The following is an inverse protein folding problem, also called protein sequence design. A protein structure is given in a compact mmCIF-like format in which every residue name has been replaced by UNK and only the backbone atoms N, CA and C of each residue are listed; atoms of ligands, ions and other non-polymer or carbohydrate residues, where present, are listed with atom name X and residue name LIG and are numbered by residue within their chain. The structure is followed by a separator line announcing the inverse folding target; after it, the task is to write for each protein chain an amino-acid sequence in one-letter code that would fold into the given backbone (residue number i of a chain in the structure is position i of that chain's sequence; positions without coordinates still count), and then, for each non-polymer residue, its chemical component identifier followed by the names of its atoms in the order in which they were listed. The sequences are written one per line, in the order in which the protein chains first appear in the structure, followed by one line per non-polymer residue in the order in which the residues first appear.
data_IF_350275686756
#
_entry.id   IF_350275686756
#
_cell.length_a   1.000
_cell.length_b   1.000
_cell.length_c   1.000
_cell.angle_alpha   90.00
_cell.angle_beta   90.00
_cell.angle_gamma   90.00
#
_symmetry.space_group_name_H-M   'P 1'
#
loop_
_entity.id
_entity.type
_entity.pdbx_description
1 polymer ?
#
# COMPACT_ATOMS: atom_id res chain seq x y z
N UNK A 1 -14.40 -42.96 -11.96
CA UNK A 1 -13.77 -43.36 -12.51
C UNK A 1 -12.65 -42.75 -12.90
N UNK A 2 -12.33 -41.64 -12.89
CA UNK A 2 -11.40 -40.77 -13.56
C UNK A 2 -9.98 -40.56 -13.05
N UNK A 3 -8.73 -41.35 -14.11
CA UNK A 3 -7.56 -40.96 -13.85
C UNK A 3 -6.76 -39.83 -13.76
N UNK A 4 -6.22 -39.78 -12.23
CA UNK A 4 -5.41 -38.18 -12.49
C UNK A 4 -4.05 -38.64 -12.76
N UNK A 5 -3.30 -38.19 -14.01
CA UNK A 5 -1.89 -38.33 -14.44
C UNK A 5 -1.06 -37.36 -13.82
N UNK A 6 -0.57 -37.97 -12.91
CA UNK A 6 0.84 -36.84 -12.04
C UNK A 6 1.85 -37.17 -13.34
N UNK A 7 2.00 -35.51 -13.43
CA UNK A 7 3.43 -35.30 -14.02
C UNK A 7 4.34 -35.36 -13.37
N UNK A 8 5.59 -36.33 -13.26
CA UNK A 8 6.88 -36.13 -12.36
C UNK A 8 7.27 -34.99 -13.19
N UNK A 9 8.20 -34.16 -12.37
CA UNK A 9 8.62 -33.20 -12.61
C UNK A 9 9.94 -33.69 -12.03
N UNK A 10 11.08 -34.20 -13.39
CA UNK A 10 12.14 -34.56 -12.86
C UNK A 10 13.38 -33.11 -12.92
N UNK A 11 13.62 -33.45 -11.49
CA UNK A 11 15.06 -32.01 -10.70
C UNK A 11 16.25 -32.94 -11.40
N UNK A 12 16.54 -31.73 -12.33
CA UNK A 12 17.90 -32.02 -13.09
C UNK A 12 19.08 -31.39 -12.35
N UNK A 13 19.51 -32.36 -10.90
CA UNK A 13 20.92 -31.17 -10.57
C UNK A 13 21.54 -31.65 -11.66
N UNK A 14 22.33 -30.67 -11.65
CA UNK A 14 23.44 -30.20 -12.82
C UNK A 14 24.91 -30.15 -11.67
N UNK A 15 25.78 -31.53 -11.58
CA UNK A 15 26.49 -30.92 -10.53
C UNK A 15 27.49 -30.24 -11.08
N UNK A 16 28.24 -29.17 -10.82
CA UNK A 16 29.28 -28.18 -11.84
C UNK A 16 30.27 -28.55 -10.81
N UNK A 17 31.70 -28.53 -11.80
CA UNK A 17 33.03 -28.91 -11.11
C UNK A 17 33.50 -27.39 -10.41
N UNK A 18 33.90 -27.23 -8.91
CA UNK A 18 34.27 -26.25 -8.49
C UNK A 18 35.65 -26.58 -8.90
N UNK A 19 36.16 -25.23 -9.94
CA UNK A 19 37.66 -25.12 -10.07
C UNK A 19 37.69 -24.00 -10.46
N UNK A 20 38.56 -22.86 -10.05
CA UNK A 20 39.58 -21.89 -10.27
C UNK A 20 38.25 -21.09 -10.09
N UNK A 21 38.29 -20.43 -8.77
CA UNK A 21 38.77 -18.94 -8.67
C UNK A 21 39.59 -17.88 -9.04
N UNK A 22 39.37 -17.08 -10.45
CA UNK A 22 40.14 -15.88 -10.93
C UNK A 22 39.14 -15.11 -11.65
N UNK A 23 38.71 -13.86 -10.92
CA UNK A 23 38.08 -12.85 -11.27
C UNK A 23 38.02 -12.77 -12.97
N UNK A 24 37.18 -13.48 -13.85
CA UNK A 24 36.30 -12.85 -14.68
C UNK A 24 34.78 -13.15 -14.06
N UNK A 25 34.04 -12.13 -14.60
CA UNK A 25 32.80 -11.72 -14.26
C UNK A 25 31.97 -12.69 -15.47
N UNK A 26 31.00 -13.84 -14.65
CA UNK A 26 30.70 -14.87 -15.44
C UNK A 26 29.25 -14.23 -16.60
N UNK A 27 29.92 -14.76 -17.54
CA UNK A 27 28.72 -13.59 -18.43
C UNK A 27 27.03 -14.40 -18.20
N UNK A 28 26.61 -15.53 -17.64
CA UNK A 28 25.49 -15.67 -17.45
C UNK A 28 24.95 -15.42 -16.10
N UNK A 29 25.66 -14.50 -15.25
CA UNK A 29 25.53 -13.94 -13.77
C UNK A 29 24.84 -12.57 -14.65
N UNK A 30 25.66 -12.01 -15.88
CA UNK A 30 25.75 -10.56 -15.67
C UNK A 30 24.15 -10.54 -16.86
N UNK A 31 24.01 -11.67 -17.30
CA UNK A 31 22.98 -12.11 -18.37
C UNK A 31 21.79 -11.78 -16.90
N UNK A 32 21.90 -12.85 -16.38
CA UNK A 32 20.64 -13.04 -14.79
C UNK A 32 20.40 -11.75 -14.63
N UNK A 33 21.62 -10.48 -13.95
CA UNK A 33 21.18 -9.99 -13.71
C UNK A 33 20.58 -8.42 -14.60
N UNK A 34 20.71 -8.82 -15.68
CA UNK A 34 20.07 -8.01 -16.60
C UNK A 34 18.72 -7.96 -16.94
N UNK A 35 18.40 -9.40 -16.71
CA UNK A 35 16.98 -9.88 -17.39
C UNK A 35 16.02 -9.61 -16.01
N UNK A 36 16.75 -10.17 -14.78
CA UNK A 36 16.32 -9.36 -13.41
C UNK A 36 15.56 -8.03 -13.39
N UNK A 37 17.22 -7.17 -13.71
CA UNK A 37 16.53 -5.27 -14.18
C UNK A 37 15.52 -4.84 -14.82
N UNK A 38 15.81 -5.91 -16.03
CA UNK A 38 14.51 -5.23 -17.07
C UNK A 38 13.25 -6.02 -16.33
N UNK A 39 13.15 -7.01 -15.85
CA UNK A 39 11.40 -7.33 -15.44
C UNK A 39 11.11 -6.37 -14.20
N UNK A 40 12.04 -6.16 -13.40
CA UNK A 40 11.62 -5.10 -11.99
C UNK A 40 11.23 -3.86 -12.91
N UNK A 41 12.26 -3.24 -13.85
CA UNK A 41 11.68 -2.05 -14.62
C UNK A 41 9.99 -2.34 -14.96
N UNK A 42 9.81 -3.15 -15.65
CA UNK A 42 8.38 -3.32 -16.61
C UNK A 42 7.47 -3.38 -15.25
N UNK A 43 7.50 -4.11 -14.12
CA UNK A 43 7.02 -4.36 -12.84
C UNK A 43 6.74 -2.64 -12.52
N UNK A 44 8.15 -1.53 -12.18
CA UNK A 44 7.64 -0.22 -11.85
C UNK A 44 6.96 0.49 -12.49
N UNK A 45 6.59 0.26 -14.01
CA UNK A 45 5.80 0.72 -14.81
C UNK A 45 4.85 0.57 -14.78
N UNK A 46 4.68 -1.00 -14.31
CA UNK A 46 2.98 -1.22 -14.23
C UNK A 46 2.84 -0.75 -12.67
N UNK A 47 3.43 -0.88 -12.25
CA UNK A 47 2.65 -0.23 -10.48
C UNK A 47 2.27 1.22 -10.78
N UNK A 48 3.17 2.48 -11.33
CA UNK A 48 3.13 3.64 -11.38
C UNK A 48 2.47 3.72 -12.47
N UNK A 49 1.34 3.52 -13.56
CA UNK A 49 0.66 3.52 -14.40
C UNK A 49 -0.41 3.30 -13.71
N UNK A 50 -0.87 1.88 -12.18
CA UNK A 50 -1.96 1.76 -12.04
C UNK A 50 -2.36 2.64 -10.77
N UNK A 51 -1.22 3.40 -9.98
CA UNK A 51 -0.74 4.29 -9.04
C UNK A 51 -1.63 5.71 -9.75
N UNK A 52 -1.13 6.15 -10.90
CA UNK A 52 -1.86 7.30 -11.77
C UNK A 52 -3.37 7.12 -11.40
N UNK A 53 -3.67 6.12 -12.14
CA UNK A 53 -4.98 5.41 -12.77
C UNK A 53 -6.16 5.71 -11.16
N UNK A 54 -5.42 5.39 -10.22
CA UNK A 54 -6.15 5.32 -8.88
C UNK A 54 -6.16 6.60 -8.43
N UNK A 55 -4.69 7.44 -8.23
CA UNK A 55 -5.23 8.77 -8.24
C UNK A 55 -5.84 9.52 -8.87
N UNK A 56 -6.39 9.59 -10.12
CA UNK A 56 -7.21 10.23 -11.07
C UNK A 56 -8.76 9.44 -10.52
N UNK A 57 -8.38 8.33 -10.45
CA UNK A 57 -10.11 8.09 -9.93
C UNK A 57 -10.48 8.44 -8.46
N UNK A 58 -9.24 8.94 -7.23
CA UNK A 58 -9.46 9.09 -5.92
C UNK A 58 -9.99 11.08 -6.30
N UNK A 59 -9.46 11.30 -6.96
CA UNK A 59 -9.69 12.63 -7.45
C UNK A 59 -10.99 13.72 -8.14
N UNK A 60 -11.04 12.71 -8.96
CA UNK A 60 -12.59 13.03 -9.98
C UNK A 60 -13.58 11.96 -9.61
N UNK A 61 -13.76 10.94 -8.93
CA UNK A 61 -14.76 10.19 -8.96
C UNK A 61 -15.23 10.28 -7.15
N UNK A 62 -16.51 9.82 -6.90
CA UNK A 62 -16.81 10.21 -5.57
C UNK A 62 -16.06 9.06 -4.81
N UNK A 63 -15.55 9.90 -3.40
CA UNK A 63 -15.28 8.61 -2.51
C UNK A 63 -16.45 8.37 -1.72
N UNK A 64 -15.95 6.72 -1.79
CA UNK A 64 -17.10 5.59 -1.32
C UNK A 64 -16.61 5.68 0.34
N UNK A 65 -17.17 6.00 1.09
CA UNK A 65 -16.81 5.84 2.97
C UNK A 65 -17.44 4.67 3.55
N UNK A 66 -18.21 3.55 3.13
CA UNK A 66 -18.81 2.53 4.12
C UNK A 66 -18.95 1.28 2.21
N UNK A 67 -19.65 0.42 3.41
CA UNK A 67 -19.73 -1.27 2.22
C UNK A 67 -18.52 -1.76 1.82
N UNK A 68 -18.51 -2.94 1.05
CA UNK A 68 -17.48 -3.81 0.15
C UNK A 68 -16.29 -3.22 0.34
N UNK A 69 -16.14 -2.48 -0.49
CA UNK A 69 -15.55 -1.40 -1.07
C UNK A 69 -14.30 -1.02 0.02
N UNK A 70 -13.75 -1.44 0.75
CA UNK A 70 -12.53 -1.32 1.05
C UNK A 70 -11.79 -2.42 2.22
N UNK A 71 -11.65 -3.02 1.52
CA UNK A 71 -10.97 -4.27 2.19
C UNK A 71 -9.02 -4.41 1.96
N UNK A 72 -9.09 -3.62 3.13
CA UNK A 72 -7.55 -3.51 2.90
C UNK A 72 -6.74 -4.69 4.01
N UNK A 73 -6.22 -5.50 3.34
CA UNK A 73 -5.12 -6.29 3.71
C UNK A 73 -3.31 -5.83 3.82
N UNK A 74 -3.05 -5.52 5.17
CA UNK A 74 -1.91 -5.02 5.66
C UNK A 74 -1.31 -6.08 6.80
N UNK A 75 -0.43 -6.66 6.00
CA UNK A 75 0.55 -7.86 7.43
C UNK A 75 -0.84 -8.39 7.47
N UNK A 76 -1.36 -9.49 6.89
CA UNK A 76 -2.28 -10.40 6.64
C UNK A 76 -3.41 -10.33 8.08
N UNK A 77 -3.60 -9.10 8.66
CA UNK A 77 -4.76 -9.00 8.87
C UNK A 77 -5.86 -7.62 7.73
N UNK A 78 -6.84 -7.93 7.82
CA UNK A 78 -7.86 -7.38 6.71
C UNK A 78 -8.62 -6.72 7.57
N UNK A 79 -8.58 -5.16 7.14
CA UNK A 79 -9.75 -3.79 7.38
C UNK A 79 -10.67 -4.13 6.58
N UNK A 80 -12.04 -4.99 6.99
CA UNK A 80 -13.27 -4.91 6.43
C UNK A 80 -13.82 -3.58 7.08
N UNK A 81 -14.21 -2.69 6.08
CA UNK A 81 -15.75 -2.06 6.70
C UNK A 81 -16.60 -2.76 6.55
N UNK A 82 -17.47 -2.22 8.06
CA UNK A 82 -18.85 -3.02 8.42
C UNK A 82 -19.78 -2.93 7.46
N UNK A 83 -20.16 -4.67 6.87
CA UNK A 83 -21.36 -4.56 5.35
C UNK A 83 -22.19 -4.61 5.76
N UNK A 84 -22.70 -4.18 6.88
CA UNK A 84 -24.07 -3.68 6.78
C UNK A 84 -24.77 -2.50 6.86
N UNK A 85 -23.48 -1.46 6.48
CA UNK A 85 -23.91 0.05 6.70
C UNK A 85 -24.27 0.25 5.03
N UNK A 86 -25.41 1.20 4.80
CA UNK A 86 -25.74 1.50 3.21
C UNK A 86 -24.63 2.26 2.81
N UNK A 87 -24.39 1.91 1.46
CA UNK A 87 -23.27 2.84 0.24
C UNK A 87 -23.42 4.05 0.70
N UNK A 88 -22.27 4.92 1.08
CA UNK A 88 -22.16 6.26 1.27
C UNK A 88 -21.25 6.51 0.60
N UNK A 89 -21.15 7.77 0.01
CA UNK A 89 -20.41 8.49 -1.10
C UNK A 89 -20.46 9.96 -0.88
N UNK A 90 -18.76 10.72 -1.04
CA UNK A 90 -18.82 12.08 -0.90
C UNK A 90 -18.61 12.60 -2.56
N UNK A 91 -19.39 13.01 -3.00
CA UNK A 91 -18.60 13.82 -4.24
C UNK A 91 -17.36 15.01 -4.33
N UNK A 92 -17.02 14.95 -5.64
CA UNK A 92 -16.14 15.89 -5.74
C UNK A 92 -16.65 17.67 -5.45
N UNK A 93 -18.06 17.66 -5.96
CA UNK A 93 -18.50 19.04 -5.01
C UNK A 93 -19.05 18.74 -3.75
N UNK A 94 -18.53 17.86 -2.79
CA UNK A 94 -18.63 17.72 -1.47
C UNK A 94 -20.51 17.04 -1.07
N UNK A 95 -21.29 16.66 -1.82
CA UNK A 95 -22.59 15.89 -1.48
C UNK A 95 -22.36 14.90 -0.95
N UNK A 96 -23.19 14.30 -0.27
CA UNK A 96 -23.12 13.22 0.76
C UNK A 96 -24.35 12.49 0.06
N UNK A 97 -24.15 11.15 -0.66
CA UNK A 97 -25.22 10.37 -1.13
C UNK A 97 -25.16 9.08 -0.30
N UNK A 98 -26.40 8.26 -0.12
CA UNK A 98 -26.77 7.40 0.85
C UNK A 98 -27.59 6.41 0.32
N UNK A 99 -27.13 5.43 -0.53
CA UNK A 99 -27.89 4.09 -1.04
C UNK A 99 -28.26 4.88 -2.62
N UNK A 100 -27.47 6.01 -3.64
CA UNK A 100 -27.68 6.55 -4.73
C UNK A 100 -28.69 7.61 -4.11
N UNK A 101 -28.84 8.11 -2.86
CA UNK A 101 -29.63 9.26 -2.41
C UNK A 101 -29.23 10.95 -1.99
N UNK A 102 -29.04 11.56 -2.82
CA UNK A 102 -28.04 13.08 -2.26
C UNK A 102 -29.20 13.56 -0.87
N UNK A 103 -28.34 13.49 0.32
CA UNK A 103 -28.78 14.09 1.53
C UNK A 103 -28.55 15.30 1.35
N UNK A 104 -29.61 15.96 2.02
CA UNK A 104 -29.55 17.61 2.07
C UNK A 104 -28.51 18.48 3.32
N UNK A 105 -27.57 19.10 2.82
CA UNK A 105 -26.58 19.41 3.72
C UNK A 105 -26.33 21.11 3.42
N UNK A 106 -26.09 21.63 4.17
CA UNK A 106 -26.46 22.97 4.57
C UNK A 106 -24.88 23.64 4.13
N UNK A 107 -24.59 24.56 3.95
CA UNK A 107 -22.92 24.88 3.18
C UNK A 107 -21.74 24.36 3.97
N UNK A 108 -22.13 24.96 5.25
CA UNK A 108 -21.42 24.65 6.25
C UNK A 108 -20.87 23.08 6.53
N UNK A 109 -22.24 21.77 6.58
CA UNK A 109 -22.28 20.80 6.03
C UNK A 109 -21.30 20.07 4.86
N UNK A 110 -21.55 20.77 3.61
CA UNK A 110 -20.78 20.67 2.43
C UNK A 110 -19.55 20.70 3.21
N UNK A 111 -18.92 22.09 3.24
CA UNK A 111 -17.58 22.47 3.45
C UNK A 111 -16.51 21.13 4.20
N UNK A 112 -17.50 20.97 5.46
CA UNK A 112 -16.40 19.63 6.65
C UNK A 112 -16.44 18.64 5.68
N UNK A 113 -17.79 17.82 4.74
CA UNK A 113 -17.75 16.83 3.69
C UNK A 113 -16.16 16.93 2.52
N UNK A 114 -15.94 18.28 2.08
CA UNK A 114 -15.41 18.12 1.23
C UNK A 114 -13.86 18.39 2.39
N UNK A 115 -13.70 18.59 3.56
CA UNK A 115 -12.59 18.62 4.18
C UNK A 115 -12.27 16.83 4.94
N UNK A 116 -13.31 15.89 5.22
CA UNK A 116 -13.30 14.74 5.31
C UNK A 116 -12.54 13.92 3.88
N UNK A 117 -13.27 14.37 2.84
CA UNK A 117 -12.62 14.06 1.46
C UNK A 117 -11.48 14.45 1.14
N UNK A 118 -11.06 15.39 1.51
CA UNK A 118 -9.62 15.52 1.52
C UNK A 118 -8.76 15.20 2.23
N UNK A 119 -8.71 14.79 3.23
CA UNK A 119 -8.21 14.44 4.61
C UNK A 119 -7.85 12.81 4.27
N UNK A 120 -8.80 11.95 3.33
CA UNK A 120 -9.01 10.60 3.00
C UNK A 120 -7.97 10.39 1.67
N UNK A 121 -8.45 11.37 0.91
CA UNK A 121 -7.14 11.53 -0.66
C UNK A 121 -5.76 11.71 -0.12
N UNK A 122 -6.01 12.66 0.77
CA UNK A 122 -4.40 13.00 1.61
C UNK A 122 -3.48 11.87 2.21
N UNK A 123 -4.42 11.24 3.15
CA UNK A 123 -3.76 9.53 3.74
C UNK A 123 -3.32 8.33 2.48
N UNK A 124 -4.48 8.15 1.26
CA UNK A 124 -4.47 7.91 0.36
C UNK A 124 -3.24 8.15 -0.52
N UNK A 125 -3.02 9.31 -0.67
CA UNK A 125 -1.87 9.94 -1.47
C UNK A 125 -0.23 9.51 -0.98
N UNK A 126 -0.45 9.69 -0.12
CA UNK A 126 0.86 9.28 1.05
C UNK A 126 0.47 7.49 1.11
N UNK A 127 0.12 6.99 1.41
CA UNK A 127 0.13 5.38 1.32
C UNK A 127 0.69 5.19 -0.22
N UNK A 128 -0.18 6.00 -1.09
CA UNK A 128 0.35 5.24 -2.73
C UNK A 128 1.92 6.14 -2.42
N UNK A 129 2.28 6.53 -2.18
CA UNK A 129 4.22 6.90 -2.37
C UNK A 129 4.78 6.43 -1.31
N UNK A 130 4.24 5.63 -0.63
CA UNK A 130 5.15 4.80 0.62
C UNK A 130 5.59 3.77 -0.12
N UNK A 131 3.74 3.04 -0.51
CA UNK A 131 4.20 2.06 -1.52
C UNK A 131 4.74 1.87 -2.88
N UNK A 132 5.02 3.00 -3.56
CA UNK A 132 5.60 3.20 -4.76
C UNK A 132 7.13 3.22 -4.54
N UNK A 133 7.76 3.77 -2.96
CA UNK A 133 8.84 3.59 -2.67
C UNK A 133 9.69 2.31 -1.92
N UNK A 134 8.48 1.43 -1.78
CA UNK A 134 8.89 0.11 -0.97
C UNK A 134 8.75 -0.87 -2.23
N UNK A 135 7.97 -0.95 -3.15
CA UNK A 135 8.20 -1.19 -4.51
C UNK A 135 9.63 -0.98 -5.39
N UNK A 136 10.11 -0.17 -5.14
CA UNK A 136 11.20 0.54 -5.90
C UNK A 136 12.74 -0.02 -5.11
N UNK A 137 12.60 -0.45 -3.84
CA UNK A 137 13.69 -0.76 -2.82
C UNK A 137 13.08 -2.40 -2.93
N UNK A 138 12.21 -2.97 -3.43
CA UNK A 138 11.86 -4.35 -3.45
C UNK A 138 12.67 -4.83 -4.56
N UNK A 139 12.50 -4.11 -5.46
CA UNK A 139 13.31 -3.81 -7.00
C UNK A 139 14.95 -3.97 -7.22
N UNK A 140 14.97 -2.88 -6.26
CA UNK A 140 16.47 -2.65 -5.90
C UNK A 140 17.81 -3.70 -5.23
N UNK A 141 16.69 -3.88 -4.27
CA UNK A 141 17.18 -5.14 -2.90
C UNK A 141 17.27 -6.59 -3.70
N UNK A 142 16.39 -7.52 -5.29
CA UNK A 142 16.30 -8.31 -5.49
C UNK A 142 17.70 -7.87 -6.68
N UNK A 143 18.00 -7.08 -7.34
CA UNK A 143 19.29 -6.87 -8.19
C UNK A 143 20.57 -6.63 -7.65
N UNK A 144 20.38 -6.12 -6.73
CA UNK A 144 21.89 -6.33 -5.50
C UNK A 144 21.82 -7.72 -5.01
N UNK A 145 20.79 -8.36 -4.73
CA UNK A 145 21.07 -9.46 -4.45
C UNK A 145 21.57 -10.64 -5.16
N UNK A 146 21.66 -10.20 -6.31
CA UNK A 146 22.36 -11.16 -7.65
C UNK A 146 24.08 -10.63 -7.25
N UNK A 147 24.07 -9.49 -7.60
CA UNK A 147 25.74 -9.34 -7.40
C UNK A 147 26.23 -9.49 -6.48
N UNK A 148 25.45 -9.58 -5.01
CA UNK A 148 26.29 -9.71 -3.69
C UNK A 148 26.52 -11.29 -3.48
N UNK A 149 25.53 -12.20 -3.43
CA UNK A 149 25.37 -13.49 -4.27
C UNK A 149 27.11 -13.90 -4.38
N UNK A 150 27.62 -12.97 -5.23
CA UNK A 150 28.77 -13.85 -6.46
C UNK A 150 30.07 -12.69 -5.58
N UNK A 151 29.49 -11.76 -4.90
CA UNK A 151 30.54 -10.68 -4.67
C UNK A 151 31.09 -10.76 -3.27
N UNK A 152 30.67 -11.43 -2.45
CA UNK A 152 30.64 -11.73 -0.92
C UNK A 152 30.22 -10.21 0.20
N UNK A 153 29.45 -9.71 -0.42
CA UNK A 153 28.84 -8.64 -0.12
C UNK A 153 27.34 -8.52 0.56
N UNK A 154 27.08 -9.21 1.25
CA UNK A 154 25.76 -9.51 1.80
C UNK A 154 25.31 -8.67 3.09
N UNK A 155 26.33 -8.09 3.89
CA UNK A 155 26.00 -7.34 5.03
C UNK A 155 26.18 -5.92 4.68
N UNK A 156 26.35 -5.66 3.01
CA UNK A 156 26.19 -4.26 2.96
C UNK A 156 24.71 -4.45 2.38
N UNK A 157 23.94 -5.28 1.80
CA UNK A 157 22.69 -4.97 1.03
C UNK A 157 21.97 -4.80 2.63
N UNK A 158 22.52 -6.28 3.42
CA UNK A 158 21.43 -6.11 5.06
C UNK A 158 21.23 -4.56 5.58
N UNK A 159 22.62 -4.03 5.99
CA UNK A 159 22.19 -2.80 6.29
C UNK A 159 21.61 -1.58 5.51
N UNK A 160 21.88 -1.54 3.87
CA UNK A 160 21.10 -0.95 3.08
C UNK A 160 19.63 -0.51 2.66
N UNK A 161 19.14 -2.40 2.70
CA UNK A 161 17.54 -2.83 3.22
C UNK A 161 17.13 -2.23 4.28
N UNK A 162 17.81 -2.28 5.48
CA UNK A 162 17.49 -1.98 7.09
C UNK A 162 17.22 -0.27 7.17
N UNK A 163 17.87 0.15 6.41
CA UNK A 163 18.62 1.74 6.64
C UNK A 163 17.18 2.16 5.80
N UNK A 164 16.87 1.48 4.67
CA UNK A 164 15.69 1.83 3.74
C UNK A 164 14.31 1.60 4.65
N UNK A 165 14.25 0.35 4.84
CA UNK A 165 13.34 0.34 6.41
C UNK A 165 12.73 1.12 7.04
N UNK A 166 13.71 1.85 7.64
CA UNK A 166 13.44 2.53 8.21
C UNK A 166 13.12 3.90 7.86
N UNK A 167 13.36 4.27 6.79
CA UNK A 167 12.74 5.45 6.23
C UNK A 167 11.30 5.03 5.69
N UNK A 168 10.82 4.00 5.43
CA UNK A 168 9.78 3.98 5.03
C UNK A 168 8.69 3.78 6.27
N UNK A 169 9.16 3.28 7.37
CA UNK A 169 8.56 3.32 8.82
C UNK A 169 8.70 4.83 9.13
N UNK A 170 9.74 5.67 8.98
CA UNK A 170 9.39 7.24 9.77
C UNK A 170 8.39 7.72 8.36
N UNK A 171 8.12 7.44 6.87
CA UNK A 171 7.17 8.27 6.42
C UNK A 171 5.67 7.46 6.71
N UNK A 172 5.79 6.55 7.20
CA UNK A 172 4.26 5.54 7.47
C UNK A 172 3.66 6.51 8.98
N UNK A 173 5.01 7.05 9.68
CA UNK A 173 4.29 7.80 10.28
C UNK A 173 3.65 8.75 10.21
N UNK A 174 3.90 9.52 8.91
CA UNK A 174 3.28 10.76 8.29
C UNK A 174 1.62 10.44 8.78
N UNK A 175 1.01 9.43 8.09
CA UNK A 175 -0.32 8.65 7.87
C UNK A 175 -0.67 9.02 9.16
N UNK A 176 0.04 8.55 10.44
CA UNK A 176 -1.08 8.58 11.93
C UNK A 176 -0.67 9.87 12.55
N UNK A 177 0.13 10.99 11.89
CA UNK A 177 0.16 12.15 11.76
C UNK A 177 -1.27 12.94 11.72
N UNK A 178 -2.12 12.65 11.08
CA UNK A 178 -3.04 13.03 10.22
C UNK A 178 -4.58 12.43 10.50
N UNK A 179 -4.80 11.24 11.39
CA UNK A 179 -5.45 10.92 12.02
C UNK A 179 -6.26 11.74 13.30
N UNK A 180 -5.43 12.31 13.70
CA UNK A 180 -6.08 12.95 14.54
C UNK A 180 -7.16 14.13 14.21
N UNK A 181 -6.81 14.85 13.02
CA UNK A 181 -7.66 15.61 12.27
C UNK A 181 -8.67 15.15 11.70
N UNK A 182 -8.63 14.35 10.70
CA UNK A 182 -9.50 12.92 10.56
C UNK A 182 -11.20 12.69 11.56
N UNK A 183 -10.59 12.63 12.53
CA UNK A 183 -11.12 12.15 13.86
C UNK A 183 -12.09 12.93 14.49
N UNK A 184 -11.15 14.59 14.34
CA UNK A 184 -12.28 15.80 14.78
C UNK A 184 -13.23 15.71 13.48
N UNK A 185 -12.96 16.02 12.46
CA UNK A 185 -14.06 16.27 11.27
C UNK A 185 -15.02 15.00 11.09
N UNK A 186 -14.65 13.67 11.43
CA UNK A 186 -15.92 12.48 11.76
C UNK A 186 -16.53 12.98 12.66
N UNK A 187 -16.38 13.40 13.98
CA UNK A 187 -16.68 13.60 15.12
C UNK A 187 -17.77 14.53 15.02
N UNK A 188 -17.23 15.88 14.52
CA UNK A 188 -17.96 17.49 13.68
C UNK A 188 -19.51 17.01 12.77
N UNK A 189 -18.83 16.13 11.54
CA UNK A 189 -19.90 15.60 11.07
C UNK A 189 -21.04 15.08 11.38
N UNK A 190 -20.72 13.89 12.34
CA UNK A 190 -21.53 13.07 13.10
C UNK A 190 -22.23 14.02 14.05
N UNK A 191 -21.73 15.13 14.72
CA UNK A 191 -22.82 15.70 15.41
C UNK A 191 -23.83 16.88 14.63
N UNK A 192 -23.25 16.76 13.43
CA UNK A 192 -23.82 17.95 12.40
C UNK A 192 -24.95 17.66 11.80
N UNK A 193 -24.53 15.88 11.16
CA UNK A 193 -25.56 15.60 9.82
C UNK A 193 -25.55 13.92 10.39
N UNK A 194 -27.07 13.66 11.01
CA UNK A 194 -27.03 12.75 11.27
C UNK A 194 -27.15 11.34 10.70
N UNK A 195 -27.37 11.83 9.21
CA UNK A 195 -26.92 10.60 8.35
C UNK A 195 -25.81 9.98 8.39
N UNK A 196 -24.47 10.94 9.01
CA UNK A 196 -22.85 10.11 8.79
C UNK A 196 -22.54 9.78 9.96
N UNK A 197 -23.74 9.66 10.67
CA UNK A 197 -23.09 8.83 12.17
C UNK A 197 -22.91 7.59 12.08
N UNK A 198 -23.77 6.61 11.05
CA UNK A 198 -22.99 5.18 11.00
C UNK A 198 -21.69 5.30 10.28
N UNK A 199 -21.23 6.25 9.99
CA UNK A 199 -19.95 6.34 8.89
C UNK A 199 -18.35 6.78 9.46
N UNK A 200 -19.09 7.51 10.52
CA UNK A 200 -18.39 8.10 11.50
C UNK A 200 -17.63 6.61 12.97
N UNK A 201 -16.54 6.12 11.96
CA UNK A 201 -16.41 4.33 12.95
C UNK A 201 -14.69 4.79 13.43
N UNK A 202 -14.33 6.24 13.20
CA UNK A 202 -12.78 6.23 13.57
C UNK A 202 -12.97 6.71 15.58
N UNK A 203 -11.84 6.15 16.17
CA UNK A 203 -12.23 6.52 17.15
C UNK A 203 -10.66 6.82 17.86
N UNK A 204 -10.15 7.19 19.44
CA UNK A 204 -8.96 7.38 19.76
C UNK A 204 -8.19 5.84 19.58
N UNK A 205 -8.74 4.64 19.88
CA UNK A 205 -7.83 3.83 19.72
C UNK A 205 -7.40 3.20 18.27
N UNK A 206 -7.95 3.55 17.36
CA UNK A 206 -7.15 3.60 15.97
C UNK A 206 -5.82 4.48 15.88
N UNK A 207 -6.18 5.63 16.29
CA UNK A 207 -4.63 6.44 16.20
C UNK A 207 -3.53 5.77 17.01
N UNK A 208 -4.03 5.47 18.45
CA UNK A 208 -3.23 4.78 19.00
C UNK A 208 -2.50 3.64 18.76
N UNK A 209 -3.46 3.15 18.08
CA UNK A 209 -3.11 1.57 17.47
C UNK A 209 -1.99 1.71 16.29
N UNK A 210 -2.02 3.00 15.53
CA UNK A 210 -1.55 3.17 14.49
C UNK A 210 0.00 3.96 14.66
N UNK A 211 -0.11 4.17 15.83
CA UNK A 211 1.43 4.63 16.30
C UNK A 211 2.09 3.56 16.95
N UNK A 212 1.25 2.51 17.72
CA UNK A 212 2.12 1.13 18.23
C UNK A 212 2.13 0.48 17.21
N UNK A 213 1.68 0.19 16.36
CA UNK A 213 2.33 -0.65 14.98
C UNK A 213 3.37 -0.41 14.29
N UNK A 214 3.62 1.06 14.61
CA UNK A 214 4.65 1.82 13.39
C UNK A 214 5.92 1.21 14.73
N UNK A 215 6.08 1.44 15.52
CA UNK A 215 6.75 1.67 16.44
C UNK A 215 6.96 0.17 16.79
N UNK A 216 6.25 -0.84 17.29
CA UNK A 216 6.29 -2.46 16.89
C UNK A 216 7.02 -3.11 15.79
N UNK A 217 7.05 -2.64 14.69
CA UNK A 217 7.62 -3.10 13.54
C UNK A 217 8.69 -2.75 13.14
N UNK A 218 9.58 -2.96 14.19
CA UNK A 218 11.24 -2.46 14.55
C UNK A 218 12.02 -3.49 14.99
N UNK A 219 12.02 -4.47 14.33
CA UNK A 219 13.72 -5.11 14.36
C UNK A 219 13.49 -6.43 13.16
#
# INVERSE_FOLDING_TARGET
MHIIRTTTLVAMLATLPLAGACSKQDPAVDKAAAEASEATGLIGRAIEKEIAKARKELHEGNLVISGDSVNIRVNGKEYSGSNDQPRAEITPAGEFIVDGKTVATTPAQRAMLLECRGQVIGVAETGMAIGTKAADMAGTAISESIGAIFSGNADQIEKKVEAQAMKIKSEARVICDQLPAMLETQQELSASLPEFTPYATMDQSDIDQCVEDIESEGV
#
